data_IF_510387739584
#
_entry.id   IF_510387739584
#
_cell.length_a   1.000
_cell.length_b   1.000
_cell.length_c   1.000
_cell.angle_alpha   90.00
_cell.angle_beta   90.00
_cell.angle_gamma   90.00
#
_symmetry.space_group_name_H-M   'P 1'
#
loop_
_entity.id
_entity.type
_entity.pdbx_description
1 polymer ?
#
# COMPACT_ATOMS: atom_id res chain seq x y z
N UNK A 1 -3.08 21.86 -7.09
CA UNK A 1 -2.14 20.91 -5.77
C UNK A 1 -3.57 21.00 -5.12
N UNK A 2 -3.59 19.94 -4.65
CA UNK A 2 -4.25 19.35 -3.67
C UNK A 2 -3.36 19.83 -2.21
N UNK A 3 -4.43 19.89 -0.67
CA UNK A 3 -3.88 19.75 0.41
C UNK A 3 -3.47 18.66 1.20
N UNK A 4 -2.28 18.73 1.94
CA UNK A 4 -2.14 17.80 2.54
C UNK A 4 -3.66 16.94 3.72
N UNK A 5 -4.46 17.89 4.37
CA UNK A 5 -5.41 18.00 4.76
C UNK A 5 -6.41 16.93 3.79
N UNK A 6 -6.73 17.48 2.59
CA UNK A 6 -7.45 16.72 1.55
C UNK A 6 -6.95 15.27 1.02
N UNK A 7 -5.58 14.86 1.02
CA UNK A 7 -5.20 14.10 0.82
C UNK A 7 -5.31 12.83 1.60
N UNK A 8 -4.90 13.34 2.80
CA UNK A 8 -5.07 12.32 3.96
C UNK A 8 -6.85 12.02 4.08
N UNK A 9 -7.62 12.83 3.99
CA UNK A 9 -9.01 12.63 4.34
C UNK A 9 -9.36 11.53 3.23
N UNK A 10 -8.63 11.92 1.66
CA UNK A 10 -9.13 10.85 0.71
C UNK A 10 -8.74 9.75 0.83
N UNK A 11 -7.37 9.38 1.01
CA UNK A 11 -7.17 7.87 1.43
C UNK A 11 -7.53 7.49 2.83
N UNK A 12 -7.77 8.19 3.62
CA UNK A 12 -8.65 7.36 4.99
C UNK A 12 -10.12 6.63 4.33
N UNK A 13 -10.82 7.46 3.64
CA UNK A 13 -12.07 7.10 2.80
C UNK A 13 -12.02 6.05 2.07
N UNK A 14 -10.81 5.84 1.23
CA UNK A 14 -10.32 5.09 0.30
C UNK A 14 -9.90 3.72 0.78
N UNK A 15 -9.94 3.90 2.47
CA UNK A 15 -9.26 2.24 2.45
C UNK A 15 -10.88 2.00 3.53
N UNK A 16 -11.98 3.08 3.56
CA UNK A 16 -13.02 2.91 4.42
C UNK A 16 -12.93 2.79 5.86
N UNK A 17 -12.31 3.71 6.05
CA UNK A 17 -11.92 3.91 7.44
C UNK A 17 -12.76 5.11 8.40
N UNK A 18 -13.08 5.08 9.65
CA UNK A 18 -13.92 6.51 9.92
C UNK A 18 -12.59 6.96 10.96
N UNK A 19 -12.84 8.39 11.24
CA UNK A 19 -11.53 8.62 11.66
C UNK A 19 -11.14 8.45 13.09
N UNK A 20 -11.94 7.59 14.25
CA UNK A 20 -11.77 7.14 15.33
C UNK A 20 -11.06 5.81 14.55
N UNK A 21 -11.15 4.79 13.99
CA UNK A 21 -10.37 3.42 13.39
C UNK A 21 -9.01 4.16 13.03
N UNK A 22 -8.88 5.25 12.11
CA UNK A 22 -7.38 5.79 11.67
C UNK A 22 -6.76 6.34 12.53
N UNK A 23 -7.26 6.97 13.91
CA UNK A 23 -6.41 7.83 14.89
C UNK A 23 -5.64 6.72 15.68
N UNK A 24 -6.94 5.73 15.90
CA UNK A 24 -6.27 4.38 17.09
C UNK A 24 -4.88 3.63 16.02
N UNK A 25 -5.21 3.52 14.68
CA UNK A 25 -3.91 2.86 14.06
C UNK A 25 -2.56 3.70 13.69
N UNK A 26 -3.07 5.34 13.75
CA UNK A 26 -1.66 6.09 13.93
C UNK A 26 -1.47 6.40 15.55
N UNK A 27 -2.03 5.50 16.16
CA UNK A 27 -2.02 6.23 17.74
C UNK A 27 -1.67 7.41 18.18
N UNK A 28 -2.68 7.97 17.76
CA UNK A 28 -3.16 9.40 18.01
C UNK A 28 -4.61 9.58 18.38
N UNK A 29 -4.92 11.05 18.73
CA UNK A 29 -6.56 11.31 19.17
C UNK A 29 -7.46 11.01 18.03
N UNK A 30 -8.65 10.94 18.10
CA UNK A 30 -9.31 11.36 16.79
C UNK A 30 -9.71 12.94 16.77
N UNK A 31 -9.58 13.39 17.62
CA UNK A 31 -9.54 15.60 17.50
C UNK A 31 -8.48 15.68 17.01
N UNK A 32 -7.48 15.06 16.84
CA UNK A 32 -6.14 15.30 16.11
C UNK A 32 -5.93 15.17 14.84
N UNK A 33 -6.29 13.86 14.51
CA UNK A 33 -6.73 13.86 13.00
C UNK A 33 -7.86 14.45 12.45
N UNK A 34 -9.12 14.86 13.45
CA UNK A 34 -10.08 15.53 12.80
C UNK A 34 -9.62 17.10 12.44
N UNK A 35 -8.53 17.67 13.41
CA UNK A 35 -8.02 18.44 12.97
C UNK A 35 -6.82 18.86 11.93
N UNK A 36 -5.98 17.68 11.99
CA UNK A 36 -5.29 17.61 10.27
C UNK A 36 -6.21 17.18 9.28
N UNK A 37 -7.63 16.75 9.28
CA UNK A 37 -8.03 16.75 7.85
C UNK A 37 -8.83 17.81 7.91
N UNK A 38 -9.16 18.78 8.95
CA UNK A 38 -9.57 20.16 8.74
C UNK A 38 -8.49 21.31 8.38
N UNK A 39 -7.01 20.75 7.97
CA UNK A 39 -6.24 21.88 7.98
C UNK A 39 -6.63 22.82 8.95
N UNK A 40 -6.36 22.24 10.14
CA UNK A 40 -6.36 23.42 11.67
C UNK A 40 -4.67 23.17 11.74
N UNK A 41 -4.35 22.08 11.86
CA UNK A 41 -3.05 21.88 12.06
C UNK A 41 -2.30 20.95 11.04
N UNK A 42 -0.83 21.31 11.27
CA UNK A 42 -0.17 20.20 10.61
C UNK A 42 0.19 19.30 11.43
N UNK A 43 0.80 17.99 11.27
CA UNK A 43 1.51 16.88 11.79
C UNK A 43 2.90 17.15 11.85
N UNK A 44 3.27 16.99 12.71
CA UNK A 44 5.15 16.57 12.56
C UNK A 44 5.86 15.71 11.47
N UNK A 45 7.34 15.99 11.76
CA UNK A 45 7.61 15.03 10.61
C UNK A 45 7.59 13.45 10.69
N UNK A 46 7.87 12.92 11.81
CA UNK A 46 7.69 11.84 12.15
C UNK A 46 6.32 10.86 11.97
N UNK A 47 5.21 11.83 12.33
CA UNK A 47 3.79 11.54 12.00
C UNK A 47 3.69 11.50 10.80
N UNK A 48 3.82 12.26 9.71
CA UNK A 48 3.93 12.23 8.61
C UNK A 48 4.60 11.05 7.55
N UNK A 49 5.56 10.90 8.47
CA UNK A 49 6.26 9.00 7.88
C UNK A 49 5.40 8.36 8.23
N UNK A 50 4.88 8.15 9.45
CA UNK A 50 4.39 6.82 9.81
C UNK A 50 2.78 7.02 9.12
N UNK A 51 2.26 8.01 8.60
CA UNK A 51 0.97 8.01 7.97
C UNK A 51 1.79 8.10 6.24
N UNK A 52 2.68 7.80 5.68
CA UNK A 52 3.34 7.89 4.42
C UNK A 52 3.23 6.27 4.35
N UNK A 53 4.29 5.63 5.44
CA UNK A 53 4.87 4.35 5.46
C UNK A 53 2.88 3.17 5.73
N UNK A 54 1.98 3.86 6.84
CA UNK A 54 0.23 3.34 6.47
C UNK A 54 -0.04 3.00 5.68
N UNK A 55 -0.29 4.43 4.78
CA UNK A 55 -0.95 4.45 3.33
C UNK A 55 -0.17 3.76 2.32
N UNK A 56 1.18 3.61 2.14
CA UNK A 56 2.41 3.18 1.42
C UNK A 56 2.22 4.05 0.16
N UNK A 57 2.12 5.52 0.68
CA UNK A 57 2.73 6.58 -0.52
C UNK A 57 3.80 7.05 -0.13
N UNK A 58 3.94 8.12 -0.82
CA UNK A 58 5.19 8.55 -0.74
C UNK A 58 4.70 10.03 -0.08
N UNK A 59 6.07 10.67 0.43
CA UNK A 59 5.86 12.55 0.56
C UNK A 59 5.11 13.28 -0.12
N UNK A 60 5.37 13.30 -1.30
CA UNK A 60 4.96 13.80 -2.32
C UNK A 60 3.22 14.02 -2.87
N UNK A 61 3.12 12.90 -2.84
CA UNK A 61 1.79 12.41 -2.89
C UNK A 61 1.07 13.08 -1.64
N UNK A 62 1.26 12.47 -0.44
CA UNK A 62 0.56 12.60 0.72
C UNK A 62 0.57 14.23 0.87
N UNK A 63 1.82 15.51 0.95
CA UNK A 63 1.38 16.78 0.55
C UNK A 63 0.39 17.01 -0.57
N UNK A 64 -0.25 15.98 -1.77
CA UNK A 64 -0.56 17.13 -2.31
C UNK A 64 0.20 17.84 -3.55
N UNK A 65 1.57 17.24 -3.45
CA UNK A 65 2.44 17.99 -4.36
C UNK A 65 2.51 17.36 -6.51
N UNK A 66 2.18 15.97 -5.76
CA UNK A 66 1.57 14.98 -6.83
C UNK A 66 0.73 14.74 -7.20
N UNK A 67 0.28 14.43 -8.57
CA UNK A 67 -1.22 13.17 -8.59
C UNK A 67 -0.72 11.71 -8.23
N UNK A 68 0.57 10.91 -8.70
CA UNK A 68 0.97 10.11 -8.58
C UNK A 68 1.63 9.46 -7.50
N UNK A 69 1.40 8.64 -6.94
CA UNK A 69 2.31 8.00 -5.98
C UNK A 69 3.86 7.33 -6.76
N UNK A 70 5.12 7.15 -5.95
CA UNK A 70 5.71 6.61 -6.36
C UNK A 70 5.95 5.25 -5.38
N UNK A 71 5.67 5.19 -4.68
CA UNK A 71 5.43 3.89 -3.51
C UNK A 71 4.72 2.55 -4.34
N UNK A 72 6.05 2.16 -5.35
CA UNK A 72 5.09 0.74 -5.62
C UNK A 72 5.70 -0.14 -4.63
N UNK A 73 4.76 -0.64 -3.94
CA UNK A 73 5.34 -2.08 -3.36
C UNK A 73 6.29 -2.48 -3.97
N UNK A 74 7.42 -3.25 -3.16
CA UNK A 74 8.30 -3.85 -3.63
C UNK A 74 8.21 -5.19 -4.29
N UNK A 75 7.28 -5.37 -5.46
CA UNK A 75 7.25 -6.37 -6.16
C UNK A 75 8.47 -7.00 -6.44
N UNK A 76 9.05 -7.93 -5.17
CA UNK A 76 9.74 -9.03 -5.56
C UNK A 76 9.59 -9.54 -6.50
N UNK A 77 9.80 -9.48 -7.78
CA UNK A 77 8.88 -10.18 -8.43
C UNK A 77 10.29 -11.48 -8.52
N UNK A 78 9.72 -12.75 -7.81
CA UNK A 78 10.31 -14.01 -8.17
C UNK A 78 10.47 -14.45 -9.48
N UNK A 79 11.30 -14.49 -10.81
CA UNK A 79 10.86 -14.67 -12.30
C UNK A 79 11.49 -15.75 -12.26
N UNK A 80 11.26 -16.88 -12.31
CA UNK A 80 12.29 -18.42 -13.42
C UNK A 80 12.54 -17.60 -15.07
N UNK A 81 14.30 -17.25 -14.98
CA UNK A 81 14.72 -16.78 -16.30
C UNK A 81 14.74 -17.98 -16.93
N UNK A 82 14.19 -18.64 -18.23
CA UNK A 82 14.27 -19.74 -18.76
C UNK A 82 16.51 -19.69 -19.15
N UNK A 83 16.95 -20.11 -19.17
CA UNK A 83 18.57 -20.08 -19.98
C UNK A 83 18.08 -21.08 -21.23
N UNK A 84 18.28 -20.42 -22.14
CA UNK A 84 18.02 -21.06 -24.03
C UNK A 84 17.34 -20.38 -24.65
N UNK A 85 17.05 -20.05 -25.66
CA UNK A 85 16.55 -19.24 -26.45
C UNK A 85 15.37 -19.94 -27.46
N UNK A 86 15.54 -21.04 -27.60
CA UNK A 86 14.78 -21.49 -28.18
C UNK A 86 13.90 -22.80 -28.01
N UNK A 87 12.71 -22.81 -27.07
CA UNK A 87 12.00 -23.92 -26.76
C UNK A 87 10.72 -23.25 -25.95
N UNK A 88 9.56 -22.59 -26.14
CA UNK A 88 8.70 -22.98 -25.34
C UNK A 88 8.13 -23.56 -24.09
N UNK A 89 8.01 -23.41 -22.99
CA UNK A 89 7.37 -24.11 -21.88
C UNK A 89 6.10 -24.85 -22.46
N UNK A 90 6.12 -26.44 -22.27
CA UNK A 90 4.75 -26.77 -23.02
C UNK A 90 3.64 -26.35 -21.83
N UNK A 91 2.28 -26.37 -22.57
CA UNK A 91 1.49 -26.38 -21.92
C UNK A 91 0.98 -26.92 -20.71
N UNK A 92 1.46 -28.38 -20.77
CA UNK A 92 2.19 -29.29 -19.44
C UNK A 92 2.76 -28.87 -18.65
N UNK A 93 4.15 -27.89 -18.51
CA UNK A 93 4.96 -27.36 -17.75
C UNK A 93 4.69 -25.97 -17.16
N UNK A 94 3.65 -25.31 -18.27
CA UNK A 94 3.20 -24.73 -17.24
C UNK A 94 1.76 -24.46 -16.71
N UNK A 95 1.04 -25.07 -17.05
CA UNK A 95 -0.17 -26.15 -16.03
C UNK A 95 0.48 -26.47 -14.85
N UNK A 96 1.86 -27.05 -14.62
CA UNK A 96 2.30 -27.61 -13.76
C UNK A 96 2.62 -26.13 -12.70
N UNK A 97 3.31 -25.33 -13.29
CA UNK A 97 3.89 -24.11 -12.66
C UNK A 97 2.66 -23.06 -11.64
N UNK A 98 1.83 -23.68 -12.81
CA UNK A 98 0.29 -22.82 -12.01
C UNK A 98 -0.07 -23.31 -10.83
N UNK A 99 -0.08 -24.85 -11.11
CA UNK A 99 -0.69 -25.88 -10.03
C UNK A 99 0.20 -25.69 -8.96
N UNK A 100 1.39 -25.62 -8.97
CA UNK A 100 2.32 -24.82 -7.58
C UNK A 100 2.12 -23.91 -7.24
N UNK A 101 2.01 -22.63 -8.07
CA UNK A 101 1.34 -21.17 -7.55
C UNK A 101 0.10 -21.50 -6.58
N UNK A 102 -0.36 -22.01 -6.75
CA UNK A 102 -1.83 -22.50 -6.01
C UNK A 102 -1.75 -23.16 -4.81
N UNK A 103 -0.93 -24.53 -4.80
CA UNK A 103 -0.45 -25.28 -4.01
C UNK A 103 0.38 -24.51 -2.75
N UNK A 104 1.41 -23.47 -3.13
CA UNK A 104 1.73 -22.41 -1.85
C UNK A 104 0.79 -21.66 -1.68
N UNK A 105 0.10 -20.87 -2.44
CA UNK A 105 -1.02 -19.84 -1.83
C UNK A 105 -2.09 -21.01 -0.52
N UNK A 106 -2.68 -22.58 -1.15
CA UNK A 106 -2.92 -22.90 -0.08
C UNK A 106 -2.56 -23.30 1.27
N UNK A 107 -1.19 -23.39 1.02
CA UNK A 107 -0.53 -23.66 2.23
C UNK A 107 -0.53 -22.72 3.19
N UNK A 108 -0.55 -21.24 2.97
CA UNK A 108 -0.35 -20.03 3.57
C UNK A 108 -1.98 -20.06 4.21
N UNK A 109 -2.85 -19.86 3.51
CA UNK A 109 -3.98 -20.04 4.08
C UNK A 109 -4.21 -21.39 5.24
N UNK A 110 -3.68 -22.12 4.87
CA UNK A 110 -4.23 -23.44 6.33
C UNK A 110 -3.20 -23.09 7.35
N UNK A 111 -2.24 -22.23 7.71
CA UNK A 111 -1.25 -21.77 8.31
C UNK A 111 -1.90 -20.94 9.40
N UNK A 112 -2.77 -19.96 9.03
CA UNK A 112 -3.80 -19.27 9.82
C UNK A 112 -5.01 -20.03 10.34
#
# INVERSE_FOLDING_TARGET
>A
MASFSTVLKQLRERENLTQEELAKRLEISRSRLASYEQGQREPDLELLEVIADFFNVDMDYLLGRSDSTTKFDQVTTIAAHKNNEDEDWSAEELKEIEAFKEFVRMKRQSKK
#
